data_IF_744439927939
#
_entry.id   IF_744439927939
#
_cell.length_a   1.000
_cell.length_b   1.000
_cell.length_c   1.000
_cell.angle_alpha   90.00
_cell.angle_beta   90.00
_cell.angle_gamma   90.00
#
_symmetry.space_group_name_H-M   'P 1'
#
loop_
_entity.id
_entity.type
_entity.pdbx_description
1 polymer ?
#
# COMPACT_ATOMS: atom_id res chain seq x y z
N UNK A 1 2.69 19.52 5.53
CA UNK A 1 2.85 18.73 4.80
C UNK A 1 2.26 17.42 5.58
N UNK A 2 1.99 16.51 5.05
CA UNK A 2 1.45 15.15 5.78
C UNK A 2 2.67 14.06 5.74
N UNK A 3 2.20 12.91 6.46
CA UNK A 3 3.30 12.00 6.63
C UNK A 3 2.85 10.82 5.94
N UNK A 4 3.54 9.85 5.22
CA UNK A 4 2.72 8.54 4.55
C UNK A 4 3.30 7.77 6.20
N UNK A 5 1.67 6.57 6.20
CA UNK A 5 1.58 5.77 7.32
C UNK A 5 2.76 4.77 6.96
N UNK A 6 2.93 4.48 5.99
CA UNK A 6 4.13 3.25 5.93
C UNK A 6 5.47 3.10 5.85
N UNK A 7 5.93 4.31 5.54
CA UNK A 7 7.47 5.12 6.02
C UNK A 7 7.93 6.14 7.08
N UNK A 8 6.55 6.92 7.47
CA UNK A 8 6.87 7.63 8.20
C UNK A 8 7.47 8.94 7.92
N UNK A 9 7.52 9.28 6.65
CA UNK A 9 8.52 10.47 5.94
C UNK A 9 7.36 11.21 5.72
N UNK A 10 7.83 12.32 5.63
CA UNK A 10 7.18 13.64 4.90
C UNK A 10 7.08 13.50 3.58
N UNK A 11 6.20 13.69 2.54
CA UNK A 11 5.95 13.82 1.01
C UNK A 11 5.11 15.18 0.50
N UNK A 12 5.67 15.48 -0.36
CA UNK A 12 4.56 16.18 -1.09
C UNK A 12 3.20 15.82 -1.91
N UNK A 13 3.35 14.63 -2.14
CA UNK A 13 1.85 14.15 -2.42
C UNK A 13 2.01 12.56 -1.69
N UNK A 14 0.67 12.40 -1.36
CA UNK A 14 0.31 11.56 -0.41
C UNK A 14 -1.13 11.09 -1.37
N UNK A 15 -1.31 9.49 -1.53
CA UNK A 15 -2.36 8.57 -1.89
C UNK A 15 -3.09 8.08 -0.54
N UNK A 16 -4.68 8.36 -0.71
CA UNK A 16 -5.24 7.37 0.49
C UNK A 16 -5.91 6.13 -0.52
N UNK A 17 -4.98 4.93 0.34
CA UNK A 17 -5.37 3.83 -0.11
C UNK A 17 -6.87 3.60 0.03
N UNK A 18 -7.32 3.10 -1.41
CA UNK A 18 -8.85 2.42 -1.61
C UNK A 18 -9.27 1.04 -0.51
N UNK A 19 -8.63 0.16 -0.23
CA UNK A 19 -8.66 -0.61 0.74
C UNK A 19 -8.57 -0.79 2.15
N UNK A 20 -7.68 -0.08 2.61
CA UNK A 20 -7.47 0.33 4.46
C UNK A 20 -7.25 1.58 4.60
N UNK A 21 -7.60 1.98 3.74
CA UNK A 21 -8.00 4.13 4.09
C UNK A 21 -6.61 4.58 4.55
N UNK A 22 -5.32 3.86 4.49
CA UNK A 22 -3.75 4.82 5.13
C UNK A 22 -3.75 5.52 3.81
N UNK A 23 -2.56 6.61 4.51
CA UNK A 23 -1.75 7.74 3.24
C UNK A 23 -0.57 6.96 3.38
N UNK A 24 -0.21 6.81 1.77
CA UNK A 24 1.38 6.09 1.58
C UNK A 24 1.80 7.58 0.25
N UNK A 25 2.76 7.45 0.24
CA UNK A 25 3.59 8.38 -0.84
C UNK A 25 4.11 7.16 -1.74
N UNK A 26 4.65 7.94 -3.49
CA UNK A 26 4.50 6.90 -4.69
C UNK A 26 5.46 6.12 -4.47
N UNK A 27 6.14 5.99 -3.30
CA UNK A 27 7.42 4.56 -3.28
C UNK A 27 6.66 3.66 -2.15
N UNK A 28 5.57 3.95 -1.17
CA UNK A 28 5.14 2.99 -0.69
C UNK A 28 3.39 2.33 -1.11
N UNK A 29 3.34 2.67 -2.46
CA UNK A 29 2.01 2.18 -2.79
C UNK A 29 2.37 2.34 -4.73
N UNK A 30 1.02 1.76 -4.90
CA UNK A 30 0.80 2.10 -6.93
C UNK A 30 -0.16 3.14 -6.24
N UNK A 31 0.09 4.40 -7.23
CA UNK A 31 -0.41 5.14 -7.21
C UNK A 31 -1.48 5.08 -8.56
N UNK A 32 -1.33 3.84 -9.87
CA UNK A 32 -2.28 3.91 -10.75
C UNK A 32 -3.51 3.28 -9.85
N UNK A 33 -3.15 2.03 -9.37
CA UNK A 33 -4.29 1.21 -8.41
C UNK A 33 -4.66 1.99 -7.47
N UNK A 34 -4.00 2.84 -6.67
CA UNK A 34 -4.80 3.38 -5.63
C UNK A 34 -4.57 2.38 -4.07
N UNK A 35 -3.49 1.66 -4.05
CA UNK A 35 -3.25 0.61 -3.27
C UNK A 35 -2.17 0.75 -2.35
N UNK A 36 -2.01 0.84 -0.81
CA UNK A 36 -0.59 1.21 -0.50
C UNK A 36 0.28 -0.32 -0.58
N UNK A 37 1.49 -0.25 -0.18
CA UNK A 37 2.48 -1.52 -0.17
C UNK A 37 1.77 -2.69 -0.42
N UNK A 38 1.14 -3.12 1.12
CA UNK A 38 0.76 -4.66 1.95
C UNK A 38 -1.01 -4.48 1.00
N UNK A 39 -1.25 -3.95 0.21
CA UNK A 39 -2.48 -4.19 -0.70
C UNK A 39 -2.35 -4.27 -2.08
N UNK A 40 -0.99 -3.91 -2.18
CA UNK A 40 -0.66 -4.45 -3.68
C UNK A 40 0.14 -5.56 -3.37
N UNK A 41 0.73 -5.71 -2.55
CA UNK A 41 1.40 -6.97 -2.58
C UNK A 41 -0.14 -8.43 -2.11
N UNK A 42 -0.75 -8.02 -1.32
CA UNK A 42 -2.23 -8.71 -0.84
C UNK A 42 -2.88 -9.11 -2.72
N UNK A 43 -3.38 -8.26 -2.93
CA UNK A 43 -3.68 -8.38 -4.12
C UNK A 43 -2.50 -8.98 -5.70
N UNK A 44 -1.75 -9.31 -5.41
CA UNK A 44 -0.68 -9.31 -6.54
C UNK A 44 -0.71 -11.03 -5.86
N UNK A 45 -0.60 -11.09 -4.61
CA UNK A 45 -0.19 -12.74 -4.20
C UNK A 45 -1.42 -14.11 -4.81
N UNK A 46 -2.11 -13.31 -4.53
CA UNK A 46 -3.64 -14.54 -5.29
C UNK A 46 -3.81 -15.27 -4.24
N UNK A 47 -5.34 -16.33 -4.15
CA UNK A 47 -5.21 -17.29 -3.74
C UNK A 47 -4.28 -18.39 -3.41
N UNK A 48 -3.04 -18.51 -4.31
CA UNK A 48 -1.66 -19.59 -4.02
C UNK A 48 -0.98 -18.84 -2.92
N UNK A 49 -0.96 -17.18 -2.46
CA UNK A 49 -0.12 -17.31 -1.29
C UNK A 49 -0.41 -17.66 -0.19
N UNK A 50 -1.40 -18.71 0.09
CA UNK A 50 -2.19 -19.42 0.87
C UNK A 50 -1.58 -20.63 1.34
N UNK A 51 -1.22 -21.28 0.13
CA UNK A 51 -0.71 -22.56 0.61
C UNK A 51 0.17 -23.20 1.29
N UNK A 52 1.31 -22.07 2.28
CA UNK A 52 2.22 -22.40 3.05
C UNK A 52 1.90 -22.32 4.16
N UNK A 53 0.33 -22.91 5.02
CA UNK A 53 0.04 -22.46 6.19
C UNK A 53 -0.31 -24.33 6.17
N UNK A 54 0.36 -25.03 6.43
CA UNK A 54 0.34 -26.27 6.49
C UNK A 54 0.88 -27.08 7.99
#
# INVERSE_FOLDING_TARGET
MEKCDSCKKEAEELFQCNSCNILFCEKCGNQQRILCVDCVEFAESGPEALKDIE
#
